data_IF_377635506920
#
_entry.id   IF_377635506920
#
_cell.length_a   1.000
_cell.length_b   1.000
_cell.length_c   1.000
_cell.angle_alpha   90.00
_cell.angle_beta   90.00
_cell.angle_gamma   90.00
#
_symmetry.space_group_name_H-M   'P 1'
#
loop_
_entity.id
_entity.type
_entity.pdbx_description
1 polymer ?
#
# COMPACT_ATOMS: atom_id res chain seq x y z
N UNK A 1 2.54 -7.62 26.10
CA UNK A 1 1.77 -9.36 26.72
C UNK A 1 0.26 -9.17 25.48
N UNK A 2 0.07 -10.22 24.94
CA UNK A 2 -1.48 -10.56 24.05
C UNK A 2 -2.39 -10.36 25.35
N UNK A 3 -3.55 -9.88 25.30
CA UNK A 3 -4.86 -9.48 25.97
C UNK A 3 -5.60 -10.80 25.00
N UNK A 4 -6.04 -11.81 26.31
CA UNK A 4 -6.77 -12.61 25.59
C UNK A 4 -8.23 -11.62 25.37
N UNK A 5 -8.71 -11.92 24.41
CA UNK A 5 -10.19 -11.44 23.92
C UNK A 5 -11.00 -12.34 23.33
N UNK A 6 -12.51 -12.06 23.94
CA UNK A 6 -13.48 -13.01 23.81
C UNK A 6 -14.36 -12.75 22.07
N UNK A 7 -14.09 -13.84 21.67
CA UNK A 7 -14.91 -13.73 20.55
C UNK A 7 -16.03 -12.46 20.45
N UNK A 8 -16.92 -12.91 20.89
CA UNK A 8 -17.97 -11.74 21.26
C UNK A 8 -17.73 -10.40 21.39
N UNK A 9 -16.64 -10.21 22.72
CA UNK A 9 -15.88 -9.16 22.26
C UNK A 9 -15.30 -8.60 21.50
N UNK A 10 -14.80 -8.95 20.35
CA UNK A 10 -14.64 -9.27 19.38
C UNK A 10 -15.68 -8.28 18.51
N UNK A 11 -16.17 -9.75 18.15
CA UNK A 11 -17.63 -8.82 17.38
C UNK A 11 -18.08 -7.89 17.57
N UNK A 12 -18.25 -7.76 18.79
CA UNK A 12 -19.05 -6.35 19.46
C UNK A 12 -18.27 -5.14 19.01
N UNK A 13 -17.21 -5.27 19.43
CA UNK A 13 -15.81 -4.00 18.79
C UNK A 13 -16.32 -3.67 17.14
N UNK A 14 -16.40 -4.59 16.38
CA UNK A 14 -16.51 -4.17 15.11
C UNK A 14 -17.64 -4.05 14.76
N UNK A 15 -18.67 -4.35 15.17
CA UNK A 15 -19.73 -3.81 14.83
C UNK A 15 -20.07 -2.73 15.14
N UNK A 16 -19.67 -2.06 16.56
CA UNK A 16 -19.39 -0.86 16.81
C UNK A 16 -18.84 0.09 16.10
N UNK A 17 -17.78 0.05 15.19
CA UNK A 17 -16.89 0.48 14.78
C UNK A 17 -17.79 0.64 12.81
N UNK A 18 -18.34 -0.75 12.52
CA UNK A 18 -19.64 -0.34 11.31
C UNK A 18 -20.24 0.63 11.84
N UNK A 19 -20.87 0.44 12.70
CA UNK A 19 -22.11 1.54 13.69
C UNK A 19 -21.37 3.16 13.69
N UNK A 20 -20.57 3.35 14.06
CA UNK A 20 -19.71 4.46 14.03
C UNK A 20 -18.70 4.36 13.58
N UNK A 21 -18.36 4.92 11.87
CA UNK A 21 -17.16 4.87 11.13
C UNK A 21 -16.37 5.89 11.50
N UNK A 22 -16.94 6.58 12.15
CA UNK A 22 -15.56 8.19 12.40
C UNK A 22 -15.47 7.99 13.87
N UNK A 23 -15.84 6.99 14.68
CA UNK A 23 -15.29 6.99 16.08
C UNK A 23 -13.72 6.44 16.12
N UNK A 24 -13.08 6.91 16.62
CA UNK A 24 -11.43 6.77 17.21
C UNK A 24 -11.31 5.82 17.60
N UNK A 25 -10.73 4.87 18.00
CA UNK A 25 -10.20 3.87 18.86
C UNK A 25 -9.62 4.69 20.12
N UNK A 26 -10.28 4.19 21.20
CA UNK A 26 -9.34 4.81 22.40
C UNK A 26 -8.63 3.74 23.67
N UNK A 27 -8.73 2.54 22.77
CA UNK A 27 -8.26 1.95 23.84
C UNK A 27 -6.73 0.76 22.67
N UNK A 28 -5.10 0.67 23.21
CA UNK A 28 -4.17 -0.05 22.40
C UNK A 28 -5.00 -1.70 21.54
N UNK A 29 -5.82 -1.98 22.44
CA UNK A 29 -6.78 -2.96 21.91
C UNK A 29 -7.67 -2.62 20.53
N UNK A 30 -7.76 -1.84 20.55
CA UNK A 30 -9.07 -1.18 19.64
C UNK A 30 -7.56 -0.97 17.95
N UNK A 31 -7.02 0.29 18.74
CA UNK A 31 -5.87 0.05 17.44
C UNK A 31 -5.31 -1.24 16.49
N UNK A 32 -4.87 -2.09 17.42
CA UNK A 32 -4.66 -3.66 16.91
C UNK A 32 -5.72 -4.30 16.28
N UNK A 33 -7.37 -4.16 17.00
CA UNK A 33 -8.15 -4.88 15.93
C UNK A 33 -8.41 -4.19 14.50
N UNK A 34 -8.50 -2.74 14.72
CA UNK A 34 -8.75 -1.59 13.39
C UNK A 34 -7.85 -1.69 12.56
N UNK A 35 -6.66 -1.55 12.85
CA UNK A 35 -5.20 -1.98 12.42
C UNK A 35 -5.37 -3.82 11.35
N UNK A 36 -5.57 -4.49 12.10
CA UNK A 36 -5.48 -6.06 11.78
C UNK A 36 -6.73 -5.39 10.36
N UNK A 37 -7.88 -5.76 10.97
CA UNK A 37 -9.08 -4.85 9.74
C UNK A 37 -8.27 -4.50 8.69
N UNK A 38 -7.83 -2.90 8.60
CA UNK A 38 -7.65 -2.49 7.63
C UNK A 38 -7.12 -2.92 6.65
N UNK A 39 -5.74 -3.60 7.27
CA UNK A 39 -4.74 -4.75 6.72
C UNK A 39 -5.53 -5.52 6.14
N UNK A 40 -6.54 -6.52 6.11
CA UNK A 40 -7.10 -7.25 5.22
C UNK A 40 -8.40 -6.64 4.60
N UNK A 41 -8.09 -5.20 4.56
CA UNK A 41 -9.51 -4.78 3.89
C UNK A 41 -8.40 -4.27 2.69
N UNK A 42 -7.34 -3.48 3.14
CA UNK A 42 -6.97 -2.93 1.90
C UNK A 42 -5.93 -3.93 0.83
N UNK A 43 -5.30 -5.55 1.62
CA UNK A 43 -5.39 -6.50 0.88
C UNK A 43 -6.07 -7.03 -0.28
N UNK A 44 -7.68 -7.42 0.33
CA UNK A 44 -8.55 -7.41 -0.32
C UNK A 44 -9.03 -6.75 -1.61
N UNK A 45 -8.81 -5.57 -1.30
CA UNK A 45 -9.43 -3.90 -2.28
C UNK A 45 -8.46 -4.52 -3.19
N UNK A 46 -7.09 -4.19 -2.79
CA UNK A 46 -5.99 -4.25 -3.97
C UNK A 46 -5.91 -5.11 -5.03
N UNK A 47 -6.14 -6.66 -4.42
CA UNK A 47 -6.52 -8.05 -4.91
C UNK A 47 -7.40 -8.26 -6.05
N UNK A 48 -8.43 -7.50 -5.42
CA UNK A 48 -9.55 -7.46 -5.97
C UNK A 48 -9.71 -6.34 -6.97
N UNK A 49 -8.80 -4.83 -7.23
CA UNK A 49 -8.64 -4.18 -8.22
C UNK A 49 -7.47 -4.95 -9.11
N UNK A 50 -6.92 -5.36 -9.08
CA UNK A 50 -6.07 -6.39 -9.88
C UNK A 50 -6.76 -7.58 -10.51
N UNK A 51 -7.54 -8.05 -10.04
CA UNK A 51 -8.15 -9.15 -10.65
C UNK A 51 -9.18 -8.36 -11.39
N UNK A 52 -10.07 -7.49 -11.26
CA UNK A 52 -11.08 -6.98 -12.03
C UNK A 52 -10.12 -6.14 -13.54
N UNK A 53 -9.30 -5.65 -12.87
CA UNK A 53 -8.64 -4.90 -14.34
C UNK A 53 -7.66 -6.00 -15.10
N UNK A 54 -7.51 -7.31 -14.48
CA UNK A 54 -6.40 -8.22 -14.98
C UNK A 54 -7.39 -9.20 -15.73
N UNK A 55 -8.81 -9.74 -15.31
CA UNK A 55 -9.36 -9.64 -15.84
C UNK A 55 -10.65 -9.40 -16.73
N UNK A 56 -10.31 -9.63 -17.96
CA UNK A 56 -10.39 -8.78 -19.20
C UNK A 56 -12.28 -9.10 -19.41
N UNK A 57 -12.80 -8.86 -18.63
CA UNK A 57 -14.05 -8.66 -17.84
C UNK A 57 -15.22 -8.50 -19.17
N UNK A 58 -14.99 -7.16 -19.91
CA UNK A 58 -16.12 -6.92 -21.09
C UNK A 58 -16.38 -7.60 -21.84
N UNK A 59 -16.16 -9.53 -21.79
CA UNK A 59 -16.36 -10.44 -22.55
C UNK A 59 -17.57 -10.85 -21.40
N UNK A 60 -17.47 -11.40 -19.90
CA UNK A 60 -18.21 -11.93 -19.59
C UNK A 60 -18.89 -11.53 -19.20
N UNK A 61 -19.40 -9.96 -18.71
CA UNK A 61 -20.34 -9.00 -18.31
C UNK A 61 -21.11 -8.58 -19.56
N UNK A 62 -20.70 -8.93 -20.47
CA UNK A 62 -21.54 -8.70 -21.88
C UNK A 62 -22.12 -10.18 -22.17
N UNK A 63 -21.45 -10.86 -22.47
CA UNK A 63 -22.24 -12.31 -22.53
C UNK A 63 -23.19 -12.86 -21.18
N UNK A 64 -23.18 -12.74 -19.90
CA UNK A 64 -23.56 -12.90 -18.45
C UNK A 64 -24.62 -11.87 -18.41
N UNK A 65 -24.83 -10.67 -18.80
CA UNK A 65 -25.94 -9.55 -18.70
C UNK A 65 -26.38 -9.44 -20.46
N UNK A 66 -25.72 -9.30 -21.36
CA UNK A 66 -26.42 -9.50 -22.29
C UNK A 66 -27.50 -10.59 -23.03
N UNK A 67 -27.69 -11.63 -22.38
CA UNK A 67 -28.64 -12.70 -22.78
C UNK A 67 -29.48 -12.65 -21.79
N UNK A 68 -29.46 -11.51 -21.25
CA UNK A 68 -31.29 -11.61 -20.31
C UNK A 68 -31.75 -10.26 -20.00
N UNK A 69 -30.70 -8.98 -20.19
CA UNK A 69 -31.01 -7.89 -20.49
C UNK A 69 -31.63 -7.79 -22.07
N UNK A 70 -32.60 -7.56 -21.91
CA UNK A 70 -33.44 -6.89 -23.38
C UNK A 70 -33.35 -5.34 -22.79
N UNK A 71 -32.25 -5.30 -22.36
CA UNK A 71 -32.39 -3.38 -22.32
C UNK A 71 -32.13 -1.93 -23.18
N UNK A 72 -33.45 -1.78 -23.19
CA UNK A 72 -33.14 -0.37 -24.01
C UNK A 72 -33.03 0.45 -23.30
N UNK A 73 -32.09 0.37 -22.13
CA UNK A 73 -31.25 1.59 -21.33
C UNK A 73 -29.75 1.76 -21.79
N UNK A 74 -29.27 2.64 -22.51
CA UNK A 74 -28.33 2.68 -23.00
C UNK A 74 -27.81 2.90 -21.05
N UNK A 75 -26.50 1.69 -21.04
CA UNK A 75 -26.04 1.89 -20.00
C UNK A 75 -24.97 3.17 -19.93
N UNK A 76 -25.42 4.05 -18.69
CA UNK A 76 -24.78 5.10 -19.08
C UNK A 76 -22.81 4.90 -18.77
N UNK A 77 -22.35 5.68 -18.85
CA UNK A 77 -20.70 5.42 -19.19
C UNK A 77 -19.59 4.07 -19.66
N UNK A 78 -19.59 4.42 -20.99
CA UNK A 78 -18.01 4.69 -21.37
C UNK A 78 -17.21 3.46 -20.36
N UNK A 79 -17.68 2.41 -20.77
CA UNK A 79 -16.40 1.50 -20.63
C UNK A 79 -15.48 1.89 -21.51
N UNK A 80 -15.13 3.30 -21.50
CA UNK A 80 -13.65 3.70 -21.82
C UNK A 80 -12.61 2.87 -21.92
N UNK A 81 -11.93 2.05 -23.20
CA UNK A 81 -11.21 1.52 -23.07
C UNK A 81 -10.27 1.24 -21.88
N UNK A 82 -10.99 0.42 -21.04
CA UNK A 82 -9.78 0.31 -19.54
C UNK A 82 -8.35 -0.23 -19.96
N UNK A 83 -7.84 0.98 -19.77
CA UNK A 83 -6.53 1.53 -20.02
C UNK A 83 -5.65 -0.06 -20.16
N UNK A 84 -4.55 0.25 -20.74
CA UNK A 84 -3.35 -0.73 -20.83
C UNK A 84 -2.82 -0.54 -19.15
N UNK A 85 -2.90 -1.53 -18.45
CA UNK A 85 -2.36 -1.91 -17.27
C UNK A 85 -0.99 -1.33 -16.78
N UNK A 86 -1.02 -0.23 -16.52
CA UNK A 86 0.43 1.08 -16.60
C UNK A 86 1.15 0.18 -14.42
N UNK A 87 0.54 -0.77 -14.60
CA UNK A 87 0.96 -1.33 -13.12
C UNK A 87 2.08 -2.34 -12.93
N UNK A 88 3.35 -2.00 -12.70
CA UNK A 88 4.24 -3.26 -12.52
C UNK A 88 4.95 -2.84 -10.94
N UNK A 89 4.86 -3.85 -10.87
CA UNK A 89 5.47 -3.95 -9.65
C UNK A 89 6.98 -3.67 -9.70
N UNK A 90 7.72 -3.01 -8.63
CA UNK A 90 8.75 -2.23 -8.21
C UNK A 90 8.94 -0.49 -9.30
N UNK A 91 7.84 -0.70 -9.32
CA UNK A 91 7.47 1.28 -10.56
C UNK A 91 6.89 2.15 -9.56
N UNK A 92 6.21 1.73 -8.25
CA UNK A 92 5.41 2.40 -7.22
C UNK A 92 6.51 3.53 -6.24
N UNK A 93 6.08 4.68 -6.90
CA UNK A 93 7.29 5.39 -6.03
C UNK A 93 6.52 6.03 -4.91
N UNK A 94 5.23 6.34 -4.41
CA UNK A 94 5.00 6.34 -3.88
C UNK A 94 3.55 5.79 -3.39
N UNK A 95 2.91 5.34 -2.05
CA UNK A 95 1.85 4.85 -1.32
C UNK A 95 1.36 5.66 -0.08
N UNK A 96 -0.29 5.94 -0.73
CA UNK A 96 -0.66 7.15 0.21
C UNK A 96 -1.68 6.86 1.03
N UNK A 97 -1.79 6.55 1.69
CA UNK A 97 -2.79 5.83 2.68
C UNK A 97 -3.95 7.03 3.21
N UNK A 98 -5.27 6.95 3.15
CA UNK A 98 -5.89 7.95 3.74
C UNK A 98 -7.35 7.09 4.65
N UNK A 99 -7.74 7.45 5.40
CA UNK A 99 -8.22 7.04 6.81
C UNK A 99 -8.17 7.05 7.95
N UNK A 100 -9.41 7.38 8.68
CA UNK A 100 -9.68 7.43 9.95
C UNK A 100 -8.47 6.32 10.75
N UNK A 101 -8.00 5.49 10.22
CA UNK A 101 -7.31 4.17 10.77
C UNK A 101 -6.18 4.31 10.75
N UNK A 102 -5.58 5.01 9.60
CA UNK A 102 -3.93 5.07 9.01
C UNK A 102 -4.12 6.56 9.53
N UNK A 103 -4.83 7.36 9.91
CA UNK A 103 -4.09 9.05 9.68
C UNK A 103 -4.11 9.20 11.37
N UNK A 104 -4.67 8.44 12.14
CA UNK A 104 -5.14 8.78 13.54
C UNK A 104 -4.59 7.59 14.56
N UNK A 105 -3.59 6.60 14.04
CA UNK A 105 -2.70 5.21 14.45
C UNK A 105 -1.43 6.02 14.47
N UNK A 106 -0.64 5.18 15.71
CA UNK A 106 0.55 5.52 16.00
C UNK A 106 1.16 5.47 14.74
N UNK A 107 2.10 6.09 14.17
CA UNK A 107 2.99 5.78 13.09
C UNK A 107 3.23 4.33 12.25
N UNK A 108 4.06 3.85 13.42
CA UNK A 108 4.85 2.94 12.96
C UNK A 108 3.68 1.85 12.99
N UNK A 109 2.37 1.71 13.39
CA UNK A 109 1.65 0.80 13.43
C UNK A 109 0.75 0.78 11.95
N UNK A 110 0.47 2.14 11.14
CA UNK A 110 -0.02 2.87 9.83
C UNK A 110 0.86 2.25 9.01
N UNK A 111 2.64 2.57 9.20
CA UNK A 111 3.20 2.03 8.08
C UNK A 111 3.52 0.61 8.08
N UNK A 112 3.01 -0.04 9.12
CA UNK A 112 3.22 -1.17 9.51
C UNK A 112 2.04 -2.19 8.26
N UNK A 113 0.64 -1.76 8.94
CA UNK A 113 -0.67 -1.63 7.90
C UNK A 113 -0.32 -2.14 6.82
N UNK A 114 -0.05 -0.90 5.74
CA UNK A 114 0.39 -0.61 4.95
C UNK A 114 1.12 -1.79 4.32
N UNK A 115 2.34 -1.83 4.78
CA UNK A 115 3.23 -2.68 3.81
C UNK A 115 2.83 -4.19 4.19
N UNK A 116 2.49 -4.32 4.93
CA UNK A 116 2.08 -5.94 5.33
C UNK A 116 0.53 -5.65 3.97
N UNK A 117 -0.62 -5.25 3.84
CA UNK A 117 -1.55 -5.10 3.58
C UNK A 117 -1.05 -4.65 1.83
N UNK A 118 -0.42 -3.84 1.22
CA UNK A 118 -0.06 -3.27 0.00
C UNK A 118 0.84 -4.30 -0.57
N UNK A 119 2.02 -4.82 -0.04
CA UNK A 119 3.14 -5.52 0.02
C UNK A 119 4.05 -4.85 -1.10
N UNK A 120 4.49 -3.67 -0.72
CA UNK A 120 5.28 -2.69 -1.64
C UNK A 120 6.38 -3.45 -2.27
N UNK A 121 6.55 -2.98 -3.32
CA UNK A 121 7.62 -3.89 -3.97
C UNK A 121 8.55 -2.84 -4.78
N UNK A 122 9.89 -2.40 -4.78
CA UNK A 122 10.98 -1.64 -5.28
C UNK A 122 11.55 -1.16 -4.19
N UNK A 123 11.52 0.37 -4.38
CA UNK A 123 12.32 1.49 -3.39
C UNK A 123 10.28 2.29 -3.57
N UNK A 124 9.59 2.30 -2.38
CA UNK A 124 8.69 2.83 -2.77
C UNK A 124 8.37 3.89 -1.22
N UNK A 125 8.23 4.85 -1.44
CA UNK A 125 7.67 6.44 -0.34
C UNK A 125 6.40 5.95 0.73
N UNK A 126 6.64 6.13 1.73
CA UNK A 126 5.24 5.91 2.21
C UNK A 126 4.85 6.80 3.08
N UNK A 127 3.39 7.18 2.62
CA UNK A 127 2.91 8.71 3.90
C UNK A 127 1.47 8.00 4.14
N UNK A 128 0.66 9.25 4.84
CA UNK A 128 -0.52 9.13 4.84
C UNK A 128 -1.04 10.88 4.55
N UNK A 129 -2.14 10.99 4.28
CA UNK A 129 -3.19 11.83 4.05
C UNK A 129 -3.74 12.03 5.46
N UNK A 130 -3.32 12.76 6.05
CA UNK A 130 -3.60 13.16 7.70
C UNK A 130 -4.31 13.79 8.43
N UNK A 131 -4.95 14.85 7.06
CA UNK A 131 -6.12 15.45 7.46
C UNK A 131 -7.55 15.64 5.91
N UNK A 132 -7.36 14.41 5.58
CA UNK A 132 -8.39 13.94 4.77
C UNK A 132 -8.92 14.39 3.32
N UNK A 133 -7.88 15.64 2.99
CA UNK A 133 -8.03 16.68 2.14
C UNK A 133 -8.05 16.51 0.87
N UNK A 134 -7.44 14.97 0.54
CA UNK A 134 -6.83 14.81 -0.84
C UNK A 134 -8.25 14.95 -1.77
N UNK A 135 -9.41 14.23 -1.61
CA UNK A 135 -10.49 14.50 -2.25
C UNK A 135 -10.51 16.24 -2.66
N UNK A 136 -10.24 16.85 -1.45
CA UNK A 136 -10.68 18.63 -1.75
C UNK A 136 -9.52 19.12 -2.58
N UNK A 137 -8.67 18.47 -2.74
CA UNK A 137 -7.15 19.06 -3.14
C UNK A 137 -7.45 18.80 -4.61
N UNK A 138 -7.90 17.58 -4.74
CA UNK A 138 -8.00 17.32 -6.35
C UNK A 138 -8.93 18.01 -6.89
N UNK A 139 -9.95 18.27 -6.79
CA UNK A 139 -10.94 19.54 -6.65
C UNK A 139 -9.95 20.81 -7.31
N UNK A 140 -9.57 21.46 -6.57
CA UNK A 140 -8.91 22.62 -6.54
C UNK A 140 -8.23 22.88 -7.06
N UNK A 141 -6.87 21.36 -7.51
CA UNK A 141 -5.87 21.55 -8.33
C UNK A 141 -6.58 21.28 -9.78
N UNK A 142 -7.68 21.76 -10.37
CA UNK A 142 -8.37 21.86 -11.59
C UNK A 142 -8.54 23.59 -11.80
N UNK A 143 -8.17 24.26 -10.63
CA UNK A 143 -8.06 25.52 -10.79
C UNK A 143 -6.99 26.03 -10.36
N UNK A 144 -6.13 26.21 -9.39
CA UNK A 144 -5.30 26.29 -8.36
C UNK A 144 -4.33 25.79 -8.08
N UNK A 145 -3.42 25.02 -9.28
CA UNK A 145 -2.57 23.64 -9.05
C UNK A 145 -1.54 23.84 -8.28
N UNK A 146 -0.86 24.81 -8.57
CA UNK A 146 0.42 25.43 -7.18
C UNK A 146 -0.07 25.46 -5.92
N UNK A 147 -1.13 26.04 -5.50
CA UNK A 147 -1.95 25.90 -3.98
C UNK A 147 -2.30 24.94 -3.85
N UNK A 148 -3.01 24.22 -4.42
CA UNK A 148 -3.08 22.77 -4.19
C UNK A 148 -2.16 22.12 -3.70
N UNK A 149 -0.92 21.99 -4.24
CA UNK A 149 0.29 21.27 -3.92
C UNK A 149 0.98 21.96 -2.99
N UNK A 150 1.01 23.01 -2.88
CA UNK A 150 1.66 23.66 -1.11
C UNK A 150 0.67 23.46 -0.38
N UNK A 151 -0.73 23.11 -0.37
CA UNK A 151 -2.00 22.75 0.94
C UNK A 151 -1.60 21.21 0.74
N UNK A 152 -1.39 20.39 -0.03
CA UNK A 152 -0.99 19.29 0.35
C UNK A 152 0.41 18.95 0.94
N UNK A 153 1.29 19.37 1.02
CA UNK A 153 2.62 19.99 0.87
C UNK A 153 2.28 19.93 2.49
N UNK A 154 2.33 21.05 2.75
CA UNK A 154 2.19 21.38 4.04
C UNK A 154 1.13 21.07 5.00
N UNK A 155 0.06 20.63 4.36
CA UNK A 155 -0.97 20.22 5.70
C UNK A 155 -1.87 18.79 5.54
N UNK A 156 -1.58 17.93 4.40
CA UNK A 156 -1.98 16.75 4.06
C UNK A 156 -1.32 15.89 4.12
N UNK A 157 0.23 15.49 3.41
CA UNK A 157 0.98 14.71 3.61
C UNK A 157 1.99 14.51 4.57
N UNK A 158 1.74 13.40 5.43
CA UNK A 158 2.68 13.00 6.40
C UNK A 158 3.25 11.97 6.00
N UNK A 159 4.57 12.06 5.76
CA UNK A 159 5.36 10.62 5.20
C UNK A 159 5.58 10.34 6.64
N UNK A 160 5.85 8.65 6.32
CA UNK A 160 5.85 7.39 7.48
C UNK A 160 7.51 7.21 7.53
N UNK A 161 7.88 6.68 6.03
CA UNK A 161 9.01 5.92 5.67
C UNK A 161 9.24 5.17 4.44
N UNK A 162 9.95 4.45 4.50
CA UNK A 162 10.59 4.40 2.71
C UNK A 162 10.66 2.68 2.85
N UNK A 163 9.81 2.21 2.69
CA UNK A 163 10.00 0.57 1.93
C UNK A 163 11.17 -0.04 0.62
N UNK A 164 12.19 -0.75 1.21
CA UNK A 164 12.92 -1.18 0.33
C UNK A 164 12.19 -2.49 -0.05
N UNK A 165 12.17 -3.29 -1.09
CA UNK A 165 11.50 -4.65 -1.26
C UNK A 165 11.14 -5.15 -2.46
N UNK A 166 12.78 -6.46 -3.02
CA UNK A 166 13.02 -6.75 -4.33
C UNK A 166 11.57 -7.45 -4.52
N UNK A 167 11.56 -7.83 -5.98
CA UNK A 167 10.37 -8.92 -6.57
C UNK A 167 11.37 -9.75 -7.08
N UNK A 168 10.80 -11.55 -7.14
CA UNK A 168 11.73 -12.28 -7.50
C UNK A 168 11.73 -13.56 -6.64
N UNK A 169 12.04 -14.47 -7.61
CA UNK A 169 12.05 -15.65 -6.63
C UNK A 169 13.84 -16.08 -5.98
N UNK A 170 13.84 -16.18 -4.35
CA UNK A 170 14.93 -15.77 -3.41
C UNK A 170 14.72 -16.85 -2.92
N UNK A 171 15.98 -17.91 -2.31
CA UNK A 171 16.13 -19.49 -2.07
C UNK A 171 16.01 -18.39 -0.18
N UNK A 172 15.49 -19.40 0.68
CA UNK A 172 16.27 -19.04 2.11
C UNK A 172 17.46 -18.92 2.41
N UNK A 173 17.56 -17.94 3.70
CA UNK A 173 19.14 -17.27 3.67
C UNK A 173 19.63 -16.51 2.55
N UNK A 174 18.82 -16.31 1.50
CA UNK A 174 19.96 -15.64 0.21
C UNK A 174 19.95 -14.17 0.61
N UNK A 175 20.58 -13.79 0.05
CA UNK A 175 20.77 -12.22 0.53
C UNK A 175 19.83 -11.38 -0.85
N UNK A 176 18.92 -10.83 -0.26
CA UNK A 176 17.90 -10.21 -0.93
C UNK A 176 17.94 -8.74 -1.15
N UNK A 177 18.29 -7.89 -0.22
CA UNK A 177 18.96 -6.52 -0.29
C UNK A 177 20.03 -6.29 0.17
N UNK A 178 20.84 -5.48 -0.73
CA UNK A 178 22.76 -4.92 0.15
C UNK A 178 22.15 -3.50 -0.21
N UNK A 179 22.55 -2.76 1.05
CA UNK A 179 22.56 -1.43 0.80
C UNK A 179 24.30 -0.98 1.50
N UNK A 180 25.17 -0.83 0.26
CA UNK A 180 26.42 -0.21 0.73
C UNK A 180 26.44 0.63 1.58
N UNK A 181 27.31 -0.29 2.48
CA UNK A 181 28.03 0.72 3.74
C UNK A 181 26.96 0.34 4.87
N UNK A 182 25.86 0.20 4.59
CA UNK A 182 24.75 0.08 5.97
C UNK A 182 24.26 -1.28 6.47
N UNK A 183 23.70 -2.23 5.28
CA UNK A 183 23.58 -3.32 5.77
C UNK A 183 23.22 -4.73 4.85
N UNK A 184 22.73 -5.33 5.22
CA UNK A 184 22.97 -6.76 4.20
C UNK A 184 21.46 -7.43 4.82
N UNK A 185 20.40 -7.57 4.15
CA UNK A 185 18.91 -8.60 4.35
C UNK A 185 19.06 -9.47 3.90
N UNK A 186 18.68 -10.69 4.65
CA UNK A 186 18.47 -12.07 4.02
C UNK A 186 17.10 -12.03 3.57
N UNK A 187 15.86 -13.38 3.06
CA UNK A 187 15.07 -13.73 2.55
C UNK A 187 15.02 -13.98 3.97
N UNK A 188 13.02 -13.56 3.78
CA UNK A 188 12.58 -13.74 5.41
C UNK A 188 13.04 -12.57 6.49
N UNK A 189 14.20 -11.90 6.54
CA UNK A 189 14.07 -11.06 7.48
C UNK A 189 13.59 -9.91 7.00
N UNK A 190 12.95 -8.67 8.17
CA UNK A 190 12.78 -7.44 7.93
C UNK A 190 13.61 -6.22 9.17
N UNK A 191 14.30 -5.45 8.34
CA UNK A 191 15.17 -4.70 9.13
C UNK A 191 15.03 -3.26 8.86
N UNK A 192 14.58 -2.24 10.10
CA UNK A 192 14.32 -0.85 10.07
C UNK A 192 15.35 -0.41 10.27
N UNK A 193 15.85 0.80 10.08
CA UNK A 193 16.99 1.79 9.96
C UNK A 193 17.11 3.09 9.58
N UNK A 194 18.06 4.11 10.14
CA UNK A 194 17.54 5.16 9.61
C UNK A 194 18.55 5.75 8.49
N UNK A 195 18.20 6.38 7.32
CA UNK A 195 19.40 6.72 6.71
C UNK A 195 18.53 7.81 6.10
N UNK A 196 19.58 9.16 5.83
CA UNK A 196 19.36 10.32 5.31
C UNK A 196 20.83 10.61 4.24
N UNK A 197 20.41 10.66 3.19
CA UNK A 197 21.20 10.65 1.84
C UNK A 197 21.04 9.51 0.90
N UNK A 198 22.19 10.00 -0.71
CA UNK A 198 22.27 8.87 -1.55
C UNK A 198 23.10 7.37 -1.55
N UNK A 199 22.18 6.68 -1.60
CA UNK A 199 22.72 5.14 -1.41
C UNK A 199 22.37 4.01 -2.48
N UNK A 200 23.12 3.52 -3.05
CA UNK A 200 23.50 2.39 -3.69
C UNK A 200 22.74 1.39 -3.13
N UNK A 201 22.26 0.18 -4.04
CA UNK A 201 20.87 -0.21 -3.36
C UNK A 201 20.76 -1.72 -4.42
N UNK A 202 21.37 -2.77 -3.81
CA UNK A 202 21.67 -3.85 -4.69
C UNK A 202 20.68 -5.15 -4.65
N UNK A 203 19.96 -5.65 -5.42
CA UNK A 203 19.10 -6.38 -4.80
C UNK A 203 19.82 -7.83 -5.14
N UNK A 204 19.04 -9.02 -4.99
CA UNK A 204 20.03 -10.38 -4.85
C UNK A 204 19.82 -10.50 -6.03
N UNK A 205 20.76 -11.60 -6.64
CA UNK A 205 20.69 -12.14 -8.30
C UNK A 205 19.31 -12.29 -8.84
N UNK A 206 18.19 -12.71 -8.57
CA UNK A 206 17.18 -12.92 -8.95
C UNK A 206 16.24 -11.75 -8.45
N UNK A 207 16.44 -10.75 -7.38
CA UNK A 207 15.58 -9.69 -7.32
C UNK A 207 15.81 -8.61 -8.10
N UNK A 208 14.42 -7.96 -8.06
CA UNK A 208 14.47 -6.79 -8.83
C UNK A 208 14.01 -5.70 -7.91
N UNK A 209 15.08 -4.46 -7.99
CA UNK A 209 14.11 -3.12 -7.60
C UNK A 209 13.41 -2.13 -8.75
N UNK A 210 12.91 -2.62 -9.36
CA UNK A 210 12.49 -2.10 -10.70
C UNK A 210 13.49 -1.61 -11.84
N UNK A 211 14.52 -1.67 -11.83
CA UNK A 211 15.49 -1.74 -12.75
C UNK A 211 16.53 -2.73 -13.84
N UNK A 212 15.44 -3.88 -13.39
CA UNK A 212 16.03 -5.11 -13.92
C UNK A 212 16.72 -6.07 -13.21
N UNK A 213 16.51 -7.65 -12.31
CA UNK A 213 17.25 -8.36 -12.12
C UNK A 213 18.69 -8.33 -11.77
N UNK A 214 19.38 -8.38 -10.76
CA UNK A 214 20.17 -8.25 -10.17
C UNK A 214 20.60 -6.44 -10.29
N UNK A 215 20.27 -5.56 -10.72
CA UNK A 215 20.73 -5.05 -10.84
C UNK A 215 20.73 -3.73 -10.02
N UNK A 216 22.18 -3.06 -9.11
CA UNK A 216 22.05 -2.01 -8.93
C UNK A 216 21.44 -0.61 -9.54
N UNK A 217 20.92 -0.15 -8.31
CA UNK A 217 19.89 1.46 -8.61
C UNK A 217 20.49 1.87 -7.44
N UNK A 218 20.78 3.88 -7.36
CA UNK A 218 20.81 4.53 -6.23
C UNK A 218 19.91 5.28 -6.51
N UNK A 219 19.39 5.52 -4.86
CA UNK A 219 18.24 6.77 -4.72
C UNK A 219 18.97 6.93 -3.64
N UNK A 220 18.00 7.92 -3.32
CA UNK A 220 17.88 8.97 -2.30
C UNK A 220 16.94 8.22 -0.87
N UNK A 221 17.23 8.28 0.27
CA UNK A 221 16.77 7.71 1.27
C UNK A 221 16.97 9.21 2.22
N UNK A 222 15.43 9.15 3.13
CA UNK A 222 15.40 9.69 3.94
C UNK A 222 14.48 9.06 5.26
N UNK A 223 14.97 9.28 5.99
CA UNK A 223 14.00 9.23 7.52
C UNK A 223 14.12 7.90 7.86
N UNK A 224 12.83 6.67 8.08
CA UNK A 224 12.43 6.04 8.62
C UNK A 224 12.58 4.57 7.04
N UNK A 225 13.51 3.99 7.06
CA UNK A 225 13.90 2.62 5.65
C UNK A 225 13.74 1.80 6.69
N UNK A 226 12.22 1.14 5.44
CA UNK A 226 12.21 -0.54 6.07
C UNK A 226 12.61 -1.42 5.14
N UNK A 227 13.75 -1.97 5.24
CA UNK A 227 14.33 -3.22 4.23
C UNK A 227 13.56 -4.56 4.19
N UNK A 228 12.76 -5.15 3.33
CA UNK A 228 11.44 -5.59 3.68
C UNK A 228 12.60 -7.20 2.44
N UNK A 229 12.51 -7.80 3.35
CA UNK A 229 13.43 -9.78 3.03
C UNK A 229 12.21 -10.47 2.32
N UNK A 230 11.15 -10.30 3.27
CA UNK A 230 9.79 -11.47 2.99
C UNK A 230 9.54 -11.74 1.84
N UNK A 231 9.69 -11.02 1.28
CA UNK A 231 9.77 -11.42 -0.59
C UNK A 231 8.05 -10.72 -0.85
N UNK A 232 8.08 -11.27 -2.48
CA UNK A 232 6.80 -10.52 -2.76
C UNK A 232 6.51 -11.11 -3.98
N UNK A 233 5.35 -11.83 -3.85
CA UNK A 233 3.97 -11.68 -2.64
C UNK A 233 4.81 -12.42 -1.06
N UNK A 234 4.39 -11.48 -0.23
CA UNK A 234 4.84 -12.42 1.31
C UNK A 234 4.69 -14.13 1.42
N UNK A 235 3.28 -14.54 0.86
CA UNK A 235 3.19 -16.12 1.19
C UNK A 235 3.20 -16.71 0.25
N UNK A 236 3.87 -17.03 -0.76
CA UNK A 236 4.60 -17.94 -1.90
C UNK A 236 6.07 -18.49 -1.52
#
# INVERSE_FOLDING_TARGET
MAEEISLESLKNMVMNKVLYPTSLPTTDLQVSIESAIAREAIRLAFKYHIDFVEAKRAKYLIDVFGKHLKAKVPLPYRIAKVGKIDWEPGKIDLILGSGGTLAYTPRESALSVIIDAFEPAGVTNIGVDSKFLLPHLGVLNTVEPELAWELFEKFSYAPLGICVAPVGKMGQGEEVVNIEGVVKVKKGDMVKTQLDGEYRITPGKKGDLGAGKGRAITRELHGDVIIDGRGRPINE
#
